data_IF_146324849238
#
_entry.id   IF_146324849238
#
_cell.length_a   1.000
_cell.length_b   1.000
_cell.length_c   1.000
_cell.angle_alpha   90.00
_cell.angle_beta   90.00
_cell.angle_gamma   90.00
#
_symmetry.space_group_name_H-M   'P 1'
#
loop_
_entity.id
_entity.type
_entity.pdbx_description
1 polymer ?
#
# COMPACT_ATOMS: atom_id res chain seq x y z
N UNK A 1 18.96 -43.53 -34.96
CA UNK A 1 18.81 -43.72 -34.47
C UNK A 1 18.66 -42.00 -33.95
N UNK A 2 17.75 -40.91 -34.33
CA UNK A 2 17.61 -40.01 -33.80
C UNK A 2 18.00 -38.85 -32.61
N UNK A 3 18.97 -38.41 -32.40
CA UNK A 3 19.22 -37.64 -31.07
C UNK A 3 18.57 -36.88 -31.29
N UNK A 4 16.85 -36.89 -30.01
CA UNK A 4 16.35 -35.00 -29.50
C UNK A 4 17.12 -34.82 -29.00
N UNK A 5 17.73 -33.67 -29.19
CA UNK A 5 18.42 -32.63 -28.56
C UNK A 5 17.24 -31.68 -27.78
N UNK A 6 16.80 -32.24 -26.52
CA UNK A 6 16.12 -31.21 -25.45
C UNK A 6 16.33 -30.02 -25.34
N UNK A 7 16.45 -29.15 -25.99
CA UNK A 7 16.64 -27.85 -25.74
C UNK A 7 16.06 -27.00 -24.59
N UNK A 8 16.25 -27.37 -23.12
CA UNK A 8 15.98 -26.66 -22.09
C UNK A 8 15.84 -25.34 -22.07
N UNK A 9 14.85 -24.40 -22.90
CA UNK A 9 14.57 -22.92 -22.47
C UNK A 9 14.80 -22.81 -21.45
N UNK A 10 15.91 -22.00 -20.49
CA UNK A 10 15.82 -21.69 -19.08
C UNK A 10 15.94 -20.03 -19.59
N UNK A 11 14.11 -19.92 -19.31
CA UNK A 11 13.76 -18.74 -19.23
C UNK A 11 14.60 -18.06 -18.35
N UNK A 12 14.97 -16.80 -18.51
CA UNK A 12 14.65 -16.27 -16.95
C UNK A 12 13.74 -15.63 -15.95
N UNK A 13 13.27 -17.06 -14.95
CA UNK A 13 12.41 -15.92 -13.88
C UNK A 13 13.20 -14.68 -13.46
N UNK A 14 12.82 -13.87 -14.25
CA UNK A 14 12.39 -12.45 -13.98
C UNK A 14 11.72 -12.12 -12.61
N UNK A 15 12.72 -12.43 -11.61
CA UNK A 15 12.21 -12.19 -10.22
C UNK A 15 11.60 -10.55 -10.01
N UNK A 16 10.59 -10.02 -10.52
CA UNK A 16 9.90 -9.01 -10.79
C UNK A 16 9.81 -8.71 -9.14
N UNK A 17 10.70 -7.76 -8.57
CA UNK A 17 10.49 -7.32 -7.29
C UNK A 17 9.08 -6.82 -7.04
N UNK A 18 7.78 -7.60 -6.74
CA UNK A 18 6.88 -7.56 -6.47
C UNK A 18 7.09 -6.23 -5.47
N UNK A 19 6.12 -4.81 -5.41
CA UNK A 19 5.93 -3.75 -4.70
C UNK A 19 5.08 -4.25 -3.90
N UNK A 20 4.69 -3.24 -2.92
CA UNK A 20 4.00 -3.40 -1.76
C UNK A 20 3.21 -1.99 -1.43
N UNK A 21 2.14 -2.27 -1.23
CA UNK A 21 1.39 -1.04 -0.82
C UNK A 21 1.69 -0.80 0.42
N UNK A 22 2.31 0.37 1.28
CA UNK A 22 2.36 -0.26 2.57
C UNK A 22 1.77 1.75 2.61
N UNK A 23 0.88 1.44 4.29
CA UNK A 23 0.00 3.09 5.16
C UNK A 23 0.74 2.80 6.04
N UNK A 24 1.18 4.18 6.58
CA UNK A 24 1.95 4.89 7.37
C UNK A 24 0.58 5.73 7.96
N UNK A 25 -0.06 5.49 9.02
CA UNK A 25 -0.46 6.31 10.19
C UNK A 25 0.05 6.73 11.13
N UNK A 26 0.50 8.03 11.02
CA UNK A 26 1.27 8.89 12.26
C UNK A 26 0.85 9.88 12.54
N UNK A 27 0.03 10.13 14.04
CA UNK A 27 0.00 11.07 14.56
C UNK A 27 1.21 11.92 15.52
N UNK A 28 1.52 12.80 15.50
CA UNK A 28 2.98 13.50 15.99
C UNK A 28 2.24 14.32 16.99
N UNK A 29 2.71 14.85 18.04
CA UNK A 29 2.99 15.20 19.68
C UNK A 29 2.64 16.61 19.19
N UNK A 30 2.74 17.45 19.94
CA UNK A 30 2.43 19.17 20.34
C UNK A 30 4.13 19.46 19.91
N UNK A 31 4.89 18.98 20.30
CA UNK A 31 6.03 19.70 20.74
C UNK A 31 6.60 19.41 18.89
N UNK A 32 6.26 18.25 18.39
CA UNK A 32 7.04 18.06 17.41
C UNK A 32 8.19 18.79 15.88
N UNK A 33 7.24 19.97 15.86
CA UNK A 33 7.76 20.92 14.88
C UNK A 33 8.98 21.14 15.69
N UNK A 34 8.67 22.07 16.56
CA UNK A 34 10.04 22.32 17.57
C UNK A 34 11.01 21.54 17.80
N UNK A 35 10.92 20.51 18.45
CA UNK A 35 11.68 19.39 18.47
C UNK A 35 12.35 18.52 17.50
N UNK A 36 11.81 19.27 16.30
CA UNK A 36 12.35 18.48 15.16
C UNK A 36 12.31 16.85 14.98
N UNK A 37 11.07 16.57 15.74
CA UNK A 37 10.55 15.50 15.56
C UNK A 37 10.36 14.29 14.12
N UNK A 38 10.50 13.39 13.95
CA UNK A 38 10.24 12.61 12.38
C UNK A 38 10.63 10.88 12.20
N UNK A 39 10.34 10.83 11.15
CA UNK A 39 10.22 9.30 11.09
C UNK A 39 10.86 9.32 9.69
N UNK A 40 11.68 7.95 9.72
CA UNK A 40 12.54 7.64 8.55
C UNK A 40 12.34 6.17 8.22
N UNK A 41 11.98 5.64 6.79
CA UNK A 41 12.48 4.20 6.46
C UNK A 41 13.72 4.21 5.77
N UNK A 42 14.47 3.56 6.30
CA UNK A 42 15.67 2.97 5.49
C UNK A 42 15.53 1.74 4.85
N UNK A 43 16.10 1.11 3.54
CA UNK A 43 16.71 -0.17 3.27
C UNK A 43 17.09 -0.75 3.96
N UNK A 44 17.43 -1.99 4.03
CA UNK A 44 18.25 -3.28 4.29
C UNK A 44 20.02 -2.15 4.14
N UNK A 45 20.51 -1.54 2.86
CA UNK A 45 21.48 -0.83 2.98
C UNK A 45 21.72 0.42 3.34
N UNK A 46 20.88 0.79 4.24
CA UNK A 46 20.79 1.87 4.90
C UNK A 46 20.73 3.11 4.33
N UNK A 47 19.90 3.02 2.80
CA UNK A 47 19.29 3.76 1.84
C UNK A 47 17.97 4.65 2.80
N UNK A 48 17.71 5.67 2.84
CA UNK A 48 16.68 6.23 3.27
C UNK A 48 15.60 6.20 2.17
N UNK A 49 14.67 6.00 2.10
CA UNK A 49 13.68 5.60 1.16
C UNK A 49 12.04 6.61 1.49
N UNK A 50 12.35 6.83 2.60
CA UNK A 50 11.04 8.09 3.44
C UNK A 50 11.48 9.22 4.38
N UNK A 51 11.54 10.03 4.53
CA UNK A 51 11.84 10.84 5.54
C UNK A 51 10.10 11.57 5.78
N UNK A 52 9.84 12.00 6.74
CA UNK A 52 8.74 12.80 7.00
C UNK A 52 8.70 13.71 8.57
N UNK A 53 9.09 14.83 8.29
CA UNK A 53 9.16 15.94 9.06
C UNK A 53 7.61 16.86 9.58
N UNK A 54 7.25 16.68 10.73
CA UNK A 54 5.97 17.62 10.67
C UNK A 54 6.44 18.79 10.63
N UNK A 55 5.42 19.56 9.89
CA UNK A 55 5.44 21.28 10.02
C UNK A 55 4.22 21.75 10.78
N UNK A 56 3.78 21.23 11.61
CA UNK A 56 2.71 22.19 12.35
C UNK A 56 2.77 20.69 14.01
N UNK A 57 2.26 21.76 14.77
CA UNK A 57 1.49 20.79 15.61
C UNK A 57 0.37 19.53 15.31
N UNK A 58 0.70 18.64 16.43
CA UNK A 58 -0.93 17.49 16.23
C UNK A 58 -0.69 17.36 14.74
N UNK A 59 0.29 17.05 13.83
CA UNK A 59 0.16 16.86 12.61
C UNK A 59 -0.09 15.41 12.59
N UNK A 60 -0.94 14.81 11.60
CA UNK A 60 -1.85 13.69 11.66
C UNK A 60 -1.17 13.62 9.63
N UNK A 61 -0.30 12.23 9.78
CA UNK A 61 0.03 11.91 8.43
C UNK A 61 -0.95 10.33 7.66
N UNK A 62 -1.63 10.35 6.77
CA UNK A 62 -1.82 9.05 6.46
C UNK A 62 -1.72 8.74 5.04
N UNK A 63 -0.85 8.33 4.82
CA UNK A 63 -0.30 8.13 3.46
C UNK A 63 -0.33 6.50 2.91
N UNK A 64 -0.57 6.45 1.51
CA UNK A 64 0.46 5.02 1.04
C UNK A 64 1.38 4.99 0.06
N UNK A 65 2.67 4.14 0.14
CA UNK A 65 3.38 4.22 -0.23
C UNK A 65 3.95 3.25 -1.24
N UNK A 66 4.48 2.90 -2.54
CA UNK A 66 4.76 1.97 -2.88
C UNK A 66 6.05 1.64 -2.58
N UNK A 67 6.30 0.29 -2.26
CA UNK A 67 8.01 -0.08 -1.83
C UNK A 67 7.97 -1.50 -1.90
N UNK A 68 9.12 -1.76 -2.70
CA UNK A 68 9.59 -3.12 -2.68
C UNK A 68 10.00 -4.16 -1.40
N UNK A 69 9.59 -4.98 -1.79
CA UNK A 69 9.62 -6.27 -0.52
C UNK A 69 11.49 -5.91 -0.16
N UNK A 70 11.38 -6.53 1.52
CA UNK A 70 12.71 -6.53 2.04
C UNK A 70 12.92 -5.61 3.56
N UNK A 71 14.16 -5.92 3.91
CA UNK A 71 14.19 -5.81 5.49
C UNK A 71 14.51 -4.06 5.41
N UNK A 72 13.83 -3.39 6.50
CA UNK A 72 13.72 -1.92 6.33
C UNK A 72 13.98 -1.58 7.85
N UNK A 73 14.54 -0.78 8.27
CA UNK A 73 14.87 0.02 9.61
C UNK A 73 13.58 1.07 9.28
N UNK A 74 12.76 1.29 10.63
CA UNK A 74 11.91 2.01 10.94
C UNK A 74 12.82 2.88 12.01
N UNK A 75 13.10 4.46 11.80
CA UNK A 75 13.58 5.06 12.78
C UNK A 75 12.54 6.30 12.90
N UNK A 76 12.61 6.46 14.82
CA UNK A 76 11.46 7.51 15.02
C UNK A 76 12.70 8.56 15.63
N UNK A 77 12.50 10.13 15.50
CA UNK A 77 13.62 10.74 16.33
C UNK A 77 12.80 12.12 16.53
N UNK A 78 13.89 12.20 17.73
CA UNK A 78 13.28 13.22 18.68
C UNK A 78 14.65 13.27 19.42
N UNK A 79 14.67 15.36 19.26
CA UNK A 79 16.06 15.85 19.11
C UNK A 79 15.54 16.30 20.84
N UNK A 80 14.75 16.44 21.60
CA UNK A 80 14.75 16.58 22.95
C UNK A 80 14.96 15.71 23.71
N UNK A 81 14.93 14.44 23.24
CA UNK A 81 14.95 13.17 24.23
C UNK A 81 14.01 12.40 25.09
N UNK A 82 12.69 13.07 25.02
CA UNK A 82 11.35 13.14 26.06
C UNK A 82 10.50 11.69 25.50
N UNK A 83 10.82 11.92 24.14
CA UNK A 83 9.82 10.69 23.09
C UNK A 83 8.88 11.55 22.44
N UNK A 84 7.65 11.10 22.03
CA UNK A 84 6.42 11.78 21.05
C UNK A 84 5.54 11.76 22.06
N UNK A 85 5.71 12.86 23.65
CA UNK A 85 4.79 13.05 24.71
C UNK A 85 4.01 14.29 24.78
N UNK A 86 3.03 14.05 24.92
CA UNK A 86 2.16 15.46 24.89
C UNK A 86 0.99 14.83 25.67
N UNK A 87 0.18 15.74 25.68
CA UNK A 87 -1.01 16.16 26.50
C UNK A 87 -2.08 14.83 25.76
N UNK A 88 -1.74 14.91 24.11
CA UNK A 88 -2.61 13.94 23.63
C UNK A 88 -1.76 12.85 23.09
N UNK A 89 -2.23 11.38 22.96
CA UNK A 89 -0.97 10.64 22.77
C UNK A 89 -0.57 10.11 21.30
N UNK A 90 0.38 10.29 21.09
CA UNK A 90 1.40 10.28 19.50
C UNK A 90 0.92 8.54 18.95
N UNK A 91 0.74 8.78 17.76
CA UNK A 91 1.01 7.11 17.29
C UNK A 91 1.93 6.68 15.98
N UNK A 92 2.21 5.58 15.48
CA UNK A 92 2.70 5.68 14.99
C UNK A 92 2.64 3.61 14.25
N UNK A 93 1.52 4.07 13.37
CA UNK A 93 1.43 2.66 12.75
C UNK A 93 1.65 2.51 11.12
N UNK A 94 2.44 0.96 10.98
CA UNK A 94 2.72 1.08 9.61
C UNK A 94 2.04 -0.36 9.03
N UNK A 95 1.41 -0.56 7.65
CA UNK A 95 0.60 -2.12 7.66
C UNK A 95 0.66 -2.06 6.26
N UNK A 96 0.29 -3.18 5.44
CA UNK A 96 -0.41 -3.24 4.36
C UNK A 96 -0.92 -4.36 4.00
N UNK A 97 -1.75 -4.31 3.09
CA UNK A 97 -3.04 -5.17 2.87
C UNK A 97 -2.74 -6.68 2.80
N UNK A 98 -1.81 -7.44 2.77
CA UNK A 98 -1.42 -8.69 2.70
C UNK A 98 -0.59 -8.93 4.15
N UNK A 99 0.01 -8.08 4.67
CA UNK A 99 0.36 -8.31 6.18
C UNK A 99 -0.16 -7.83 7.19
N UNK A 100 -1.24 -7.08 7.46
CA UNK A 100 -1.74 -6.28 8.16
C UNK A 100 -1.15 -5.32 8.97
N UNK A 101 -1.59 -5.36 10.25
CA UNK A 101 -0.56 -3.96 10.95
C UNK A 101 0.71 -5.11 11.21
N UNK A 102 1.91 -4.26 10.70
CA UNK A 102 3.06 -4.61 10.67
C UNK A 102 4.12 -3.84 12.23
N UNK A 103 3.56 -2.49 12.07
CA UNK A 103 4.15 -1.72 13.89
C UNK A 103 2.45 -1.18 14.20
N UNK A 104 2.36 -1.31 15.47
CA UNK A 104 1.39 -0.25 16.12
C UNK A 104 1.66 0.01 17.63
N UNK A 105 2.62 1.23 17.56
CA UNK A 105 2.69 1.94 18.48
C UNK A 105 1.71 3.05 18.96
N UNK A 106 0.61 2.55 19.72
CA UNK A 106 -0.51 3.30 19.96
C UNK A 106 -0.83 3.17 21.33
N UNK A 107 -0.26 4.29 21.95
CA UNK A 107 0.68 5.31 21.79
C UNK A 107 2.17 5.35 22.05
N UNK A 108 2.84 6.25 20.93
CA UNK A 108 3.96 6.02 21.01
C UNK A 108 4.94 6.52 22.52
N UNK A 109 5.19 5.40 23.54
CA UNK A 109 5.59 5.55 24.77
C UNK A 109 7.11 5.47 25.06
N UNK A 110 7.28 6.16 26.05
CA UNK A 110 8.80 5.94 26.66
C UNK A 110 9.76 7.07 25.65
N UNK A 111 10.56 7.67 26.81
CA UNK A 111 11.57 8.60 26.57
C UNK A 111 13.05 8.10 25.16
N UNK A 112 12.95 8.89 24.27
CA UNK A 112 13.90 7.91 23.20
C UNK A 112 14.55 9.39 22.51
N UNK A 113 16.06 9.49 22.34
CA UNK A 113 16.43 10.21 20.89
C UNK A 113 16.04 9.68 19.67
N UNK A 114 16.43 8.45 19.47
CA UNK A 114 15.64 7.57 18.78
C UNK A 114 15.69 6.33 18.77
N UNK A 115 14.58 5.63 18.17
CA UNK A 115 13.90 4.36 18.33
C UNK A 115 13.88 3.86 17.40
N UNK A 116 14.35 2.54 16.80
CA UNK A 116 14.89 1.92 15.80
C UNK A 116 14.35 0.65 16.05
N UNK A 117 13.51 -0.09 14.48
CA UNK A 117 12.81 -1.17 14.64
C UNK A 117 13.21 -1.39 13.45
N UNK A 118 13.56 -2.84 12.80
CA UNK A 118 14.00 -3.55 11.90
C UNK A 118 12.46 -4.67 11.80
N UNK A 119 11.90 -4.18 10.24
CA UNK A 119 10.72 -5.21 9.73
C UNK A 119 11.18 -5.66 8.33
N UNK A 120 10.56 -6.46 8.12
CA UNK A 120 10.28 -7.37 6.92
C UNK A 120 8.96 -7.28 6.20
N UNK A 121 9.10 -6.71 4.69
CA UNK A 121 8.06 -6.62 4.08
C UNK A 121 8.21 -7.36 2.88
N UNK A 122 7.16 -7.92 3.18
CA UNK A 122 6.68 -9.50 2.08
C UNK A 122 6.00 -8.66 0.85
N UNK A 123 6.60 -8.60 -0.45
CA UNK A 123 5.59 -7.91 -1.80
C UNK A 123 3.93 -9.03 -1.29
N UNK A 124 2.94 -8.11 -1.35
CA UNK A 124 2.36 -8.68 -1.94
C UNK A 124 2.25 -9.10 -3.09
N UNK A 125 1.07 -10.45 -3.18
CA UNK A 125 0.91 -11.05 -4.90
C UNK A 125 -0.13 -10.22 -5.39
N UNK A 126 -0.11 -10.44 -6.49
CA UNK A 126 -0.79 -9.41 -7.31
C UNK A 126 -2.41 -10.02 -6.77
N UNK A 127 -3.22 -9.23 -6.94
CA UNK A 127 -4.91 -9.36 -6.75
C UNK A 127 -5.09 -10.76 -7.41
N UNK A 128 -5.69 -11.54 -7.18
CA UNK A 128 -6.16 -12.93 -8.56
C UNK A 128 -7.04 -12.26 -9.63
N UNK A 129 -6.53 -12.49 -10.64
CA UNK A 129 -7.48 -11.80 -11.81
C UNK A 129 -8.90 -11.81 -12.17
N UNK A 130 -9.61 -11.19 -11.87
CA UNK A 130 -11.23 -11.02 -11.39
C UNK A 130 -11.71 -12.03 -12.43
N UNK A 131 -12.55 -12.71 -11.56
CA UNK A 131 -13.52 -13.85 -11.87
C UNK A 131 -14.27 -13.34 -12.81
N UNK A 132 -14.15 -13.54 -14.31
CA UNK A 132 -15.67 -13.26 -15.16
C UNK A 132 -16.30 -14.33 -14.40
N UNK A 133 -17.62 -13.93 -14.07
CA UNK A 133 -18.81 -14.25 -14.09
C UNK A 133 -19.52 -14.32 -15.09
N UNK A 134 -19.93 -15.10 -16.11
CA UNK A 134 -20.73 -15.39 -17.09
C UNK A 134 -22.22 -14.14 -15.91
N UNK A 135 -22.55 -13.12 -17.18
CA UNK A 135 -23.35 -12.83 -16.61
C UNK A 135 -24.66 -12.74 -18.07
N UNK A 136 -26.03 -13.06 -17.72
CA UNK A 136 -26.86 -13.94 -18.91
C UNK A 136 -27.81 -12.39 -18.81
N UNK A 137 -28.04 -11.60 -19.45
CA UNK A 137 -28.85 -10.51 -19.65
C UNK A 137 -30.37 -11.20 -20.18
N UNK A 138 -31.32 -11.29 -19.90
CA UNK A 138 -32.51 -11.56 -20.11
C UNK A 138 -33.77 -10.38 -20.01
N UNK A 139 -33.94 -10.09 -21.30
CA UNK A 139 -34.54 -8.97 -21.72
C UNK A 139 -35.87 -9.18 -22.22
N UNK A 140 -37.24 -9.01 -21.68
CA UNK A 140 -38.53 -9.02 -21.69
C UNK A 140 -38.67 -7.75 -22.73
N UNK A 141 -39.37 -8.15 -24.11
CA UNK A 141 -39.89 -6.60 -25.18
C UNK A 141 -41.53 -6.62 -25.12
N UNK A 142 -42.31 -5.77 -25.22
CA UNK A 142 -43.73 -5.82 -25.24
C UNK A 142 -43.52 -5.58 -26.22
N UNK A 143 -44.95 -5.76 -27.20
CA UNK A 143 -45.53 -5.31 -28.56
C UNK A 143 -44.81 -4.46 -29.52
N UNK A 144 -43.44 -3.77 -28.94
CA UNK A 144 -43.35 -2.62 -29.62
C UNK A 144 -41.57 -2.58 -29.52
N UNK A 145 -41.44 -3.86 -29.98
CA UNK A 145 -39.66 -4.32 -29.73
C UNK A 145 -39.14 -3.42 -30.36
N UNK A 146 -39.52 -2.77 -31.39
CA UNK A 146 -39.05 -1.82 -32.78
C UNK A 146 -38.24 -0.30 -31.62
N UNK A 147 -39.08 -0.14 -30.44
CA UNK A 147 -38.77 1.23 -30.12
C UNK A 147 -38.11 1.12 -29.04
N UNK A 148 -37.26 -0.23 -28.63
CA UNK A 148 -36.49 -0.51 -27.18
C UNK A 148 -34.90 -0.63 -28.18
N UNK A 149 -34.18 0.28 -27.34
CA UNK A 149 -32.56 0.10 -26.74
C UNK A 149 -32.01 0.04 -25.61
N UNK A 150 -30.67 -0.93 -25.43
CA UNK A 150 -30.10 -1.05 -24.20
C UNK A 150 -28.60 -1.00 -24.66
N UNK A 151 -27.86 -0.33 -23.50
CA UNK A 151 -26.47 -0.70 -23.86
C UNK A 151 -25.86 -0.82 -22.40
N UNK A 152 -25.24 -2.11 -22.49
CA UNK A 152 -24.30 -2.03 -21.09
C UNK A 152 -22.74 -1.50 -20.94
N UNK A 153 -22.50 -0.49 -19.65
CA UNK A 153 -21.29 -0.14 -19.58
C UNK A 153 -20.87 -0.26 -18.30
N UNK A 154 -19.40 -0.01 -18.98
CA UNK A 154 -18.58 -0.34 -18.01
C UNK A 154 -18.40 0.63 -16.98
N UNK A 155 -17.16 0.50 -15.76
CA UNK A 155 -17.48 1.87 -14.72
C UNK A 155 -16.80 2.88 -15.39
N UNK A 156 -16.25 3.12 -16.33
CA UNK A 156 -15.45 4.41 -16.90
C UNK A 156 -16.93 5.05 -18.07
N UNK A 157 -18.02 4.16 -18.09
CA UNK A 157 -19.03 4.71 -19.05
C UNK A 157 -18.84 4.35 -20.36
N UNK A 158 -17.98 3.37 -20.80
CA UNK A 158 -17.55 3.07 -22.16
C UNK A 158 -19.12 1.80 -22.19
N UNK A 159 -19.15 1.90 -23.59
CA UNK A 159 -20.46 0.72 -23.96
C UNK A 159 -19.97 -0.38 -24.05
N UNK A 160 -19.39 -1.23 -23.30
CA UNK A 160 -19.53 -3.05 -23.83
C UNK A 160 -20.05 -3.83 -24.23
N UNK A 161 -21.71 -3.45 -24.46
CA UNK A 161 -22.72 -4.74 -25.15
C UNK A 161 -23.95 -3.32 -25.63
N UNK A 162 -24.42 -3.49 -26.75
CA UNK A 162 -25.72 -2.71 -26.98
C UNK A 162 -26.53 -3.49 -27.77
N UNK A 163 -27.48 -3.54 -27.88
CA UNK A 163 -28.70 -3.99 -28.63
C UNK A 163 -29.76 -3.05 -28.60
N UNK A 164 -30.96 -3.63 -29.59
CA UNK A 164 -32.52 -2.85 -29.49
C UNK A 164 -32.22 -3.25 -31.41
N UNK A 165 -33.94 -3.25 -32.31
CA UNK A 165 -34.02 -3.00 -33.18
C UNK A 165 -34.05 -1.76 -33.87
#
# INVERSE_FOLDING_TARGET
MKKILLLLLLLPLSIFAQNSWVRFQVQFDFYAPQESNFFMVSNGNGDTSILFQPTSQYEYLDTVIDISGGNYTISLRDSYGDGWVSSQPSSFKMGNTCQGDIIDWSPVIGSFFQRDTTVTIYPCPPPPPPVCIPALLHINLDQYQSETSWDIKDSNGIIVESGGS
#
